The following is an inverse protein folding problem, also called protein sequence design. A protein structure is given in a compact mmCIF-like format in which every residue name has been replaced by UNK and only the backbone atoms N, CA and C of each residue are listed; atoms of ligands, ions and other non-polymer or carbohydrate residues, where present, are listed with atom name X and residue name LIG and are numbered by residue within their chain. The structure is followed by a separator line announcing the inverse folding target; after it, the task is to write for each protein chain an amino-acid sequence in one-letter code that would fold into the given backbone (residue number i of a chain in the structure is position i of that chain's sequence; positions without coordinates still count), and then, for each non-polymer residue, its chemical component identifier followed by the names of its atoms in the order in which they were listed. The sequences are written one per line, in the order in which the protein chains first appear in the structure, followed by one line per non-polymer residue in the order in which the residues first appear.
data_IF_102378446280
#
_entry.id   IF_102378446280
#
_cell.length_a   1.000
_cell.length_b   1.000
_cell.length_c   1.000
_cell.angle_alpha   90.00
_cell.angle_beta   90.00
_cell.angle_gamma   90.00
#
_symmetry.space_group_name_H-M   'P 1'
#
loop_
_entity.id
_entity.type
_entity.pdbx_description
1 polymer ?
#
# COMPACT_ATOMS: atom_id res chain seq x y z
N UNK A 1 82.47 12.53 16.14
CA UNK A 1 81.23 13.15 15.02
C UNK A 1 80.29 12.41 14.32
N UNK A 2 79.37 11.76 14.90
CA UNK A 2 78.33 10.75 14.52
C UNK A 2 77.24 11.97 14.14
N UNK A 3 77.17 11.26 12.60
CA UNK A 3 75.98 11.94 11.53
C UNK A 3 74.64 11.09 12.25
N UNK A 4 73.73 11.98 11.96
CA UNK A 4 72.76 11.51 12.92
C UNK A 4 71.61 11.04 11.42
N UNK A 5 71.44 10.21 10.71
CA UNK A 5 70.76 9.74 10.02
C UNK A 5 69.00 10.13 10.42
N UNK A 6 68.41 11.46 9.28
CA UNK A 6 66.90 11.20 9.59
C UNK A 6 66.58 10.31 8.80
N UNK A 7 65.53 9.21 9.19
CA UNK A 7 64.59 8.53 8.25
C UNK A 7 63.21 9.12 8.10
N UNK A 8 62.73 9.57 7.33
CA UNK A 8 61.70 10.00 7.13
C UNK A 8 60.69 9.01 6.77
N UNK A 9 59.57 8.64 7.59
CA UNK A 9 58.31 7.89 7.30
C UNK A 9 57.51 8.16 6.15
N UNK A 10 57.12 8.02 5.23
CA UNK A 10 55.76 8.33 4.50
C UNK A 10 54.69 8.02 4.99
N UNK A 11 53.90 8.62 5.42
CA UNK A 11 52.31 8.51 5.99
C UNK A 11 51.35 7.60 4.86
N UNK A 12 51.15 6.22 4.62
CA UNK A 12 50.12 6.03 4.30
C UNK A 12 48.73 6.68 4.31
N UNK A 13 48.06 7.33 3.87
CA UNK A 13 46.43 8.10 4.15
C UNK A 13 45.85 6.65 3.19
N UNK A 14 45.18 6.46 3.89
CA UNK A 14 43.93 5.46 3.99
C UNK A 14 42.60 6.24 3.29
N UNK A 15 42.46 6.20 2.43
CA UNK A 15 40.88 6.64 1.63
C UNK A 15 40.02 5.70 2.15
N UNK A 16 39.20 5.87 2.96
CA UNK A 16 38.13 4.71 2.80
C UNK A 16 36.98 5.65 1.95
N UNK A 17 36.74 4.89 1.29
CA UNK A 17 36.05 4.90 0.17
C UNK A 17 34.27 4.01 1.11
N UNK A 18 33.72 5.27 1.61
CA UNK A 18 32.13 4.84 1.72
C UNK A 18 31.34 4.51 0.54
N UNK A 19 31.39 3.13 -0.03
CA UNK A 19 30.24 2.98 -1.07
C UNK A 19 29.23 2.86 -0.26
N UNK A 20 28.89 4.25 -0.52
CA UNK A 20 26.51 4.69 -0.25
C UNK A 20 26.10 3.57 -1.23
N UNK A 21 25.05 3.08 0.10
CA UNK A 21 23.93 1.49 -0.62
C UNK A 21 22.99 2.57 -1.55
N UNK A 22 23.23 3.22 -2.49
CA UNK A 22 22.34 3.86 -3.37
C UNK A 22 20.97 3.07 -3.74
N UNK A 23 20.00 2.41 -2.84
CA UNK A 23 19.21 1.71 -2.41
C UNK A 23 17.76 2.11 -2.45
N UNK A 24 17.69 3.17 -1.61
CA UNK A 24 16.84 3.34 -0.34
C UNK A 24 15.78 4.92 -1.23
N UNK A 25 15.95 5.78 -2.48
CA UNK A 25 15.35 6.45 -2.99
C UNK A 25 14.26 6.60 -3.85
N UNK A 26 13.84 5.00 -4.03
CA UNK A 26 12.61 5.12 -4.93
C UNK A 26 11.50 4.98 -4.43
N UNK A 27 11.68 4.88 -2.79
CA UNK A 27 10.01 5.18 -2.34
C UNK A 27 9.47 6.51 -1.87
N UNK A 28 10.47 7.15 -1.41
CA UNK A 28 10.37 8.25 -1.07
C UNK A 28 10.05 9.39 -2.07
N UNK A 29 10.69 9.30 -3.25
CA UNK A 29 10.15 10.27 -4.56
C UNK A 29 8.92 9.73 -5.36
N UNK A 30 8.19 8.64 -4.56
CA UNK A 30 7.12 8.32 -5.02
C UNK A 30 6.15 8.98 -4.07
N UNK A 31 6.25 8.88 -2.66
CA UNK A 31 5.53 9.77 -1.85
C UNK A 31 5.30 11.26 -1.87
N UNK A 32 6.34 12.19 -2.18
CA UNK A 32 5.84 13.16 -2.29
C UNK A 32 5.29 13.59 -3.66
N UNK A 33 5.02 13.00 -4.69
CA UNK A 33 4.40 13.33 -5.73
C UNK A 33 2.51 12.37 -6.34
N UNK A 34 2.57 11.73 -5.04
CA UNK A 34 1.58 10.83 -4.85
C UNK A 34 0.11 12.14 -4.89
N UNK A 35 -0.81 11.75 -6.04
CA UNK A 35 -1.58 12.72 -5.77
C UNK A 35 -2.82 11.55 -6.73
N UNK A 36 -3.15 11.13 -5.79
CA UNK A 36 -4.71 10.31 -6.27
C UNK A 36 -5.68 10.89 -6.84
N UNK A 37 -6.34 9.94 -7.88
CA UNK A 37 -7.81 10.36 -8.19
C UNK A 37 -8.89 9.45 -8.55
N UNK A 38 -9.51 8.89 -7.07
CA UNK A 38 -10.56 8.34 -7.19
C UNK A 38 -11.88 8.54 -7.42
N UNK A 39 -12.16 7.44 -8.88
CA UNK A 39 -12.97 8.05 -9.77
C UNK A 39 -14.50 7.52 -10.27
N UNK A 40 -14.31 6.18 -8.50
CA UNK A 40 -15.43 5.76 -7.76
C UNK A 40 -15.50 4.48 -7.57
N UNK A 41 -16.63 4.06 -6.89
CA UNK A 41 -17.22 2.16 -6.36
C UNK A 41 -18.42 1.90 -7.05
N UNK A 42 -18.41 1.08 -7.65
CA UNK A 42 -19.50 0.45 -7.86
C UNK A 42 -19.32 -0.99 -6.97
N UNK A 43 -20.36 -1.64 -6.08
CA UNK A 43 -20.60 -2.60 -5.10
C UNK A 43 -21.97 -3.40 -5.73
N UNK A 44 -21.38 -4.68 -6.12
CA UNK A 44 -22.25 -5.95 -6.74
C UNK A 44 -22.18 -6.84 -5.77
N UNK A 45 -23.40 -6.97 -5.44
CA UNK A 45 -23.94 -8.12 -4.77
C UNK A 45 -23.62 -9.17 -5.38
N UNK A 46 -23.03 -10.43 -5.20
CA UNK A 46 -23.09 -11.57 -4.81
C UNK A 46 -23.83 -13.04 -3.99
N UNK A 47 -23.79 -14.20 -4.75
CA UNK A 47 -24.46 -15.04 -3.46
C UNK A 47 -24.20 -14.76 -2.43
N UNK A 48 -25.19 -14.78 -1.38
CA UNK A 48 -24.68 -15.28 0.32
C UNK A 48 -24.13 -13.63 0.72
N UNK A 49 -23.36 -14.20 1.41
CA UNK A 49 -22.04 -12.84 1.99
C UNK A 49 -21.13 -12.37 1.10
N UNK A 50 -20.85 -12.20 0.10
CA UNK A 50 -20.27 -12.28 -1.18
C UNK A 50 -20.60 -11.19 -2.13
N UNK A 51 -19.59 -10.38 -1.79
CA UNK A 51 -19.80 -8.83 -2.15
C UNK A 51 -18.37 -8.74 -3.49
N UNK A 52 -18.83 -8.35 -4.71
CA UNK A 52 -17.64 -7.19 -5.72
C UNK A 52 -17.74 -6.13 -5.42
N UNK A 53 -16.19 -5.36 -5.12
CA UNK A 53 -16.44 -3.94 -5.00
C UNK A 53 -15.53 -3.36 -6.44
N UNK A 54 -15.99 -3.26 -7.56
CA UNK A 54 -15.01 -2.38 -8.75
C UNK A 54 -14.79 -1.23 -8.41
N UNK A 55 -13.70 -1.05 -8.10
CA UNK A 55 -13.58 0.22 -7.81
C UNK A 55 -11.97 0.60 -9.14
N UNK A 56 -12.27 2.55 -9.22
CA UNK A 56 -11.21 2.79 -10.37
C UNK A 56 -10.95 3.95 -9.89
N UNK A 57 -9.18 4.20 -10.19
CA UNK A 57 -8.44 5.70 -9.69
C UNK A 57 -7.41 5.92 -10.89
N UNK A 58 -7.09 7.47 -11.00
CA UNK A 58 -6.02 7.50 -11.49
C UNK A 58 -5.24 8.03 -10.64
N UNK A 59 -3.77 8.02 -11.01
CA UNK A 59 -2.32 8.54 -10.08
C UNK A 59 -2.32 7.45 -8.78
N UNK A 60 -2.40 5.75 -9.02
CA UNK A 60 -1.61 4.72 -8.05
C UNK A 60 -0.39 4.51 -8.46
N UNK A 61 0.20 4.73 -7.72
CA UNK A 61 1.41 4.26 -7.41
C UNK A 61 1.81 2.71 -7.90
N UNK A 62 1.59 2.08 -7.36
CA UNK A 62 1.38 0.46 -7.96
C UNK A 62 -0.27 -0.25 -7.49
N UNK A 63 -0.12 -1.59 -7.64
CA UNK A 63 -1.37 -2.14 -6.96
C UNK A 63 -2.15 -1.98 -5.79
N UNK A 64 -1.31 -1.87 -4.89
CA UNK A 64 -1.21 -1.84 -3.25
C UNK A 64 -2.17 -0.63 -3.30
N UNK A 65 -2.14 0.60 -4.14
CA UNK A 65 -3.12 1.50 -3.58
C UNK A 65 -4.46 1.57 -4.29
N UNK A 66 -4.94 0.82 -5.50
CA UNK A 66 -6.07 0.11 -5.70
C UNK A 66 -6.69 -0.91 -5.47
N UNK A 67 -5.82 -1.40 -4.40
CA UNK A 67 -6.30 -2.56 -3.17
C UNK A 67 -6.60 -2.41 -2.32
N UNK A 68 -6.09 -0.82 -1.56
CA UNK A 68 -6.76 -0.26 -0.09
C UNK A 68 -7.77 0.56 -0.81
N UNK A 69 -7.61 0.88 -1.73
CA UNK A 69 -9.40 1.70 -2.26
C UNK A 69 -10.54 0.61 -2.06
N UNK A 70 -10.22 -0.75 -2.89
CA UNK A 70 -11.34 -1.46 -2.48
C UNK A 70 -11.39 -2.21 -1.48
N UNK A 71 -10.60 -2.26 -0.39
CA UNK A 71 -10.41 -2.36 0.88
C UNK A 71 -11.14 -1.85 1.97
N UNK A 72 -11.04 -0.54 1.85
CA UNK A 72 -11.69 0.60 1.97
C UNK A 72 -13.50 0.50 1.76
N UNK A 73 -13.61 0.70 0.27
CA UNK A 73 -15.24 0.40 0.18
C UNK A 73 -15.76 -0.95 0.46
N UNK A 74 -15.16 -2.12 0.86
CA UNK A 74 -15.61 -3.42 1.33
C UNK A 74 -15.69 -3.25 3.49
N UNK A 75 -14.67 -2.58 3.80
CA UNK A 75 -14.83 -2.16 4.93
C UNK A 75 -16.58 -1.44 5.31
N UNK A 76 -16.09 -0.26 4.50
CA UNK A 76 -17.55 0.46 4.81
C UNK A 76 -18.73 -0.10 4.40
N UNK A 77 -18.90 -0.97 3.54
CA UNK A 77 -19.54 -1.71 3.11
C UNK A 77 -20.45 -2.57 4.37
N UNK A 78 -19.57 -3.39 4.90
CA UNK A 78 -20.04 -4.11 5.93
C UNK A 78 -20.47 -3.22 7.02
N UNK A 79 -19.86 -2.32 7.55
CA UNK A 79 -20.52 -1.61 8.40
C UNK A 79 -22.03 -0.77 8.01
N UNK A 80 -21.98 -0.70 7.32
CA UNK A 80 -23.36 -0.02 6.63
C UNK A 80 -24.39 -1.57 6.69
N UNK A 81 -24.41 -2.71 6.22
CA UNK A 81 -24.88 -3.93 6.49
C UNK A 81 -24.57 -4.46 7.51
N UNK A 82 -24.30 -3.91 8.91
CA UNK A 82 -24.53 -4.18 10.43
C UNK A 82 -23.20 -5.25 10.32
N UNK A 83 -22.41 -5.46 9.66
CA UNK A 83 -20.96 -6.89 10.27
C UNK A 83 -20.01 -6.14 10.48
N UNK A 84 -19.28 -6.28 11.09
CA UNK A 84 -17.94 -5.93 12.11
C UNK A 84 -17.12 -6.55 11.02
N UNK A 85 -16.22 -7.30 10.23
CA UNK A 85 -15.33 -8.08 9.88
C UNK A 85 -16.17 -8.02 8.07
N UNK A 86 -14.88 -8.01 7.21
CA UNK A 86 -14.70 -8.59 6.08
C UNK A 86 -13.58 -9.75 5.89
N UNK A 87 -13.53 -10.57 4.66
CA UNK A 87 -12.56 -11.15 4.48
C UNK A 87 -12.12 -11.09 3.03
N UNK A 88 -10.96 -10.80 2.41
CA UNK A 88 -10.46 -10.90 0.68
C UNK A 88 -10.29 -11.92 0.69
N UNK A 89 -11.05 -12.31 -0.70
CA UNK A 89 -10.77 -13.56 -1.48
C UNK A 89 -9.93 -13.14 -2.60
N UNK A 90 -9.92 -12.47 -3.66
CA UNK A 90 -9.56 -12.02 -4.79
C UNK A 90 -9.49 -10.99 -4.76
N UNK A 91 -8.62 -10.17 -5.63
CA UNK A 91 -8.87 -9.18 -6.24
C UNK A 91 -8.35 -9.34 -7.78
N UNK A 92 -8.96 -8.94 -8.60
CA UNK A 92 -8.10 -8.38 -10.55
C UNK A 92 -8.13 -7.28 -10.67
N UNK A 93 -6.52 -6.68 -11.32
CA UNK A 93 -6.39 -5.20 -10.83
C UNK A 93 -5.92 -5.58 -12.83
N UNK A 94 -6.83 -4.38 -13.63
CA UNK A 94 -6.09 -3.85 -14.93
C UNK A 94 -5.50 -2.33 -14.68
N UNK A 95 -4.42 -2.03 -15.59
CA UNK A 95 -4.03 -0.33 -16.04
C UNK A 95 -4.30 -0.02 -17.48
N UNK A 96 -4.56 0.70 -17.24
CA UNK A 96 -4.87 1.30 -18.95
C UNK A 96 -4.51 2.88 -19.06
N UNK A 97 -3.89 3.10 -19.61
CA UNK A 97 -3.75 4.94 -20.10
C UNK A 97 -3.59 5.91 -18.54
N UNK A 98 -2.90 4.89 -17.51
CA UNK A 98 -2.88 5.58 -16.28
C UNK A 98 -4.34 5.49 -15.24
N UNK A 99 -5.27 4.98 -15.91
CA UNK A 99 -6.27 4.56 -15.29
C UNK A 99 -6.26 3.14 -14.68
N UNK A 100 -6.55 3.02 -13.30
CA UNK A 100 -6.52 1.61 -12.57
C UNK A 100 -7.97 1.08 -12.57
N UNK A 101 -7.93 -0.34 -12.62
CA UNK A 101 -9.53 -0.71 -12.21
C UNK A 101 -9.17 -1.73 -11.27
N UNK A 102 -9.66 -2.04 -9.92
CA UNK A 102 -9.82 -3.02 -9.77
C UNK A 102 -11.31 -3.91 -9.41
N UNK A 103 -11.43 -5.66 -9.38
CA UNK A 103 -12.21 -5.76 -9.45
C UNK A 103 -11.80 -6.88 -8.03
N UNK A 104 -12.14 -6.55 -7.04
CA UNK A 104 -12.39 -6.97 -5.76
C UNK A 104 -13.42 -8.32 -4.63
N UNK A 105 -13.20 -9.03 -4.41
CA UNK A 105 -14.19 -10.08 -3.93
C UNK A 105 -13.72 -10.05 -2.73
N UNK A 106 -14.91 -10.05 -1.51
CA UNK A 106 -15.16 -9.85 -0.47
C UNK A 106 -15.93 -10.99 0.70
N UNK A 107 -15.80 -11.51 1.22
CA UNK A 107 -17.19 -11.63 1.93
C UNK A 107 -17.28 -11.06 3.25
N UNK A 108 -18.58 -10.48 3.25
CA UNK A 108 -18.66 -9.85 4.76
C UNK A 108 -19.44 -10.77 5.98
N UNK A 109 -18.72 -10.76 7.05
CA UNK A 109 -19.44 -11.13 8.34
C UNK A 109 -19.13 -10.33 9.72
N UNK A 110 -20.75 -10.56 10.88
CA UNK A 110 -20.91 -10.16 11.99
C UNK A 110 -19.79 -10.48 12.75
N UNK A 111 -18.81 -12.19 12.56
CA UNK A 111 -18.12 -12.65 13.38
C UNK A 111 -16.92 -12.83 12.74
N UNK A 112 -15.66 -12.94 13.31
CA UNK A 112 -14.31 -12.96 13.19
C UNK A 112 -14.13 -13.98 12.01
N UNK A 113 -14.28 -13.95 10.45
CA UNK A 113 -13.94 -15.14 9.68
C UNK A 113 -12.47 -15.68 10.03
N UNK A 114 -12.51 -16.49 9.89
CA UNK A 114 -11.42 -17.44 9.83
C UNK A 114 -10.69 -17.91 8.71
N UNK A 115 -9.29 -17.75 8.91
CA UNK A 115 -8.54 -17.22 7.73
C UNK A 115 -7.38 -16.09 7.88
N UNK A 116 -6.99 -16.22 6.52
CA UNK A 116 -6.17 -15.22 6.31
C UNK A 116 -6.76 -13.83 5.88
N UNK A 117 -5.93 -12.88 5.58
CA UNK A 117 -7.13 -11.50 5.16
C UNK A 117 -7.74 -11.02 5.30
N UNK A 118 -8.92 -11.37 6.74
CA UNK A 118 -9.33 -10.58 7.35
C UNK A 118 -9.28 -8.99 8.21
N UNK A 119 -10.27 -8.54 7.67
CA UNK A 119 -10.18 -7.06 8.01
C UNK A 119 -11.48 -6.52 8.97
N UNK A 120 -10.72 -5.73 10.05
CA UNK A 120 -12.32 -5.41 11.06
C UNK A 120 -12.63 -3.68 10.54
N UNK A 121 -13.94 -4.09 10.46
CA UNK A 121 -14.35 -3.44 9.64
C UNK A 121 -14.43 -1.90 9.96
N UNK A 122 -14.33 -1.19 11.31
CA UNK A 122 -14.61 -0.15 12.41
C UNK A 122 -12.82 0.38 12.05
N UNK A 123 -11.82 -0.54 11.95
CA UNK A 123 -10.49 0.04 12.09
C UNK A 123 -10.14 0.34 11.02
N UNK A 124 -9.74 -0.56 9.80
CA UNK A 124 -10.35 -0.38 8.32
C UNK A 124 -10.81 0.92 7.94
N UNK A 125 -11.96 1.20 8.41
CA UNK A 125 -12.73 2.67 7.69
C UNK A 125 -11.84 3.99 8.63
N UNK A 126 -11.65 3.78 9.50
CA UNK A 126 -11.41 4.84 10.31
C UNK A 126 -9.68 4.71 9.85
N UNK A 127 -8.72 3.69 9.30
CA UNK A 127 -7.53 4.06 9.01
C UNK A 127 -8.04 4.85 7.80
N UNK A 128 -8.72 4.00 6.62
CA UNK A 128 -9.32 5.04 5.24
C UNK A 128 -9.40 6.50 5.73
N UNK A 129 -10.18 7.00 6.82
CA UNK A 129 -10.22 8.30 6.83
C UNK A 129 -9.10 8.91 7.03
N UNK A 130 -7.94 8.44 7.82
CA UNK A 130 -6.89 9.32 8.16
C UNK A 130 -5.69 9.32 6.80
N UNK A 131 -5.99 8.04 6.11
CA UNK A 131 -5.51 7.90 4.67
C UNK A 131 -5.96 9.10 3.71
N UNK A 132 -7.00 9.61 3.83
CA UNK A 132 -7.91 10.54 2.87
C UNK A 132 -8.62 9.26 1.47
N UNK A 133 -8.23 8.28 1.81
CA UNK A 133 -9.50 7.43 0.88
C UNK A 133 -10.66 6.94 1.19
N UNK A 134 -11.84 7.53 0.21
CA UNK A 134 -13.12 7.42 -0.05
C UNK A 134 -13.59 6.08 0.50
N UNK A 135 -14.87 5.75 0.90
CA UNK A 135 -15.67 4.54 0.91
C UNK A 135 -17.03 4.86 -0.13
N UNK A 136 -17.77 3.82 0.73
CA UNK A 136 -18.98 3.94 -0.54
C UNK A 136 -19.87 4.88 0.35
#
# INVERSE_FOLDING_TARGET
MPRALRHAAPGLAALAVLSGCAGAERGAVSQANFHPHYLGIKTVLLEGDLVDFLVSMKGARDPADVEAYAQCAAAQYALIRGYGFARHLRTNIAESGGTWRADAIYTISASLPLGLRTIDAEVTVRDCGAQGIPTV
#
